data_IF_128761158501
#
_entry.id   IF_128761158501
#
_cell.length_a   1.000
_cell.length_b   1.000
_cell.length_c   1.000
_cell.angle_alpha   90.00
_cell.angle_beta   90.00
_cell.angle_gamma   90.00
#
_symmetry.space_group_name_H-M   'P 1'
#
loop_
_entity.id
_entity.type
_entity.pdbx_description
1 polymer ?
#
# COMPACT_ATOMS: atom_id res chain seq x y z
N UNK A 1 -3.27 18.72 40.32
CA UNK A 1 -4.10 19.20 39.14
C UNK A 1 -3.42 19.01 37.86
N UNK A 2 -3.91 17.75 36.83
CA UNK A 2 -2.92 17.70 35.78
C UNK A 2 -3.07 17.96 34.63
N UNK A 3 -2.77 18.44 33.45
CA UNK A 3 -2.28 18.96 32.02
C UNK A 3 -2.97 17.76 31.54
N UNK A 4 -3.81 18.25 30.93
CA UNK A 4 -4.68 17.40 29.25
C UNK A 4 -4.11 17.72 28.44
N UNK A 5 -3.49 16.47 28.01
CA UNK A 5 -2.63 16.47 26.67
C UNK A 5 -4.09 16.87 25.63
N UNK A 6 -3.80 17.62 24.73
CA UNK A 6 -4.61 17.81 23.76
C UNK A 6 -4.82 16.80 22.92
N UNK A 7 -5.40 15.87 22.56
CA UNK A 7 -5.18 14.28 21.49
C UNK A 7 -5.97 16.03 20.19
N UNK A 8 -5.35 16.07 19.36
CA UNK A 8 -5.71 16.46 18.31
C UNK A 8 -6.34 15.43 17.53
N UNK A 9 -7.88 15.63 16.85
CA UNK A 9 -8.09 14.54 16.03
C UNK A 9 -8.19 14.88 14.99
N UNK A 10 -7.81 13.75 14.02
CA UNK A 10 -7.32 13.55 12.60
C UNK A 10 -8.69 14.03 11.72
N UNK A 11 -8.90 15.16 11.31
CA UNK A 11 -10.02 15.58 10.80
C UNK A 11 -9.06 15.25 8.92
N UNK A 12 -9.08 14.08 8.60
CA UNK A 12 -8.33 14.01 6.81
C UNK A 12 -9.21 13.14 6.14
N UNK A 13 -9.09 12.92 5.19
CA UNK A 13 -9.81 12.02 4.33
C UNK A 13 -9.32 10.66 4.36
N UNK A 14 -9.76 9.91 4.76
CA UNK A 14 -9.08 8.22 5.49
C UNK A 14 -8.19 8.04 4.41
N UNK A 15 -6.85 7.62 5.12
CA UNK A 15 -6.06 6.51 4.67
C UNK A 15 -6.10 5.78 5.68
N UNK A 16 -6.18 4.66 5.06
CA UNK A 16 -6.97 3.23 5.88
C UNK A 16 -5.55 3.53 7.12
N UNK A 17 -4.07 3.43 6.41
CA UNK A 17 -2.48 3.41 7.47
C UNK A 17 -1.98 4.46 7.11
N UNK A 18 -0.71 4.37 7.84
CA UNK A 18 0.46 5.05 7.37
C UNK A 18 1.60 4.04 6.40
N UNK A 19 1.98 5.01 5.57
CA UNK A 19 2.60 4.00 4.26
C UNK A 19 4.05 4.32 4.67
N UNK A 20 4.72 5.23 5.25
CA UNK A 20 5.99 4.92 6.11
C UNK A 20 7.01 5.45 4.95
N UNK A 21 7.97 4.73 4.65
CA UNK A 21 8.52 5.53 3.62
C UNK A 21 8.97 4.72 2.09
N UNK A 22 8.48 5.42 1.32
CA UNK A 22 7.60 4.93 -0.32
C UNK A 22 9.02 4.50 -1.10
N UNK A 23 9.16 3.35 -0.98
CA UNK A 23 10.57 3.22 -2.38
C UNK A 23 9.80 2.29 -3.47
N UNK A 24 10.34 2.02 -4.87
CA UNK A 24 10.30 0.88 -5.68
C UNK A 24 11.41 0.28 -6.08
N UNK A 25 11.40 -0.73 -6.66
CA UNK A 25 12.31 -1.36 -7.01
C UNK A 25 12.50 -0.39 -8.69
N UNK A 26 13.75 -1.42 -9.23
CA UNK A 26 14.04 -0.72 -10.44
C UNK A 26 13.51 -1.35 -11.64
N UNK A 27 13.11 -3.04 -11.33
CA UNK A 27 11.93 -3.58 -12.30
C UNK A 27 10.87 -2.95 -12.04
N UNK A 28 10.25 -2.92 -11.06
CA UNK A 28 8.58 -2.42 -11.12
C UNK A 28 8.90 -0.99 -11.39
N UNK A 29 9.52 0.25 -11.66
CA UNK A 29 9.96 1.46 -11.92
C UNK A 29 10.16 0.66 -13.86
N UNK A 30 10.81 0.85 -14.32
CA UNK A 30 10.71 0.19 -15.47
C UNK A 30 9.40 -0.32 -16.05
N UNK A 31 8.96 -1.33 -15.34
CA UNK A 31 7.71 -1.83 -15.85
C UNK A 31 6.03 -0.89 -15.67
N UNK A 32 6.44 0.06 -14.74
CA UNK A 32 5.23 0.98 -14.26
C UNK A 32 5.56 2.47 -15.84
N UNK A 33 6.54 2.27 -16.08
CA UNK A 33 7.04 3.21 -17.09
C UNK A 33 6.96 2.72 -18.72
N UNK A 34 7.19 1.26 -19.11
CA UNK A 34 6.47 0.72 -20.05
C UNK A 34 4.95 0.75 -20.55
N UNK A 35 4.52 0.49 -19.03
CA UNK A 35 3.06 0.45 -19.42
C UNK A 35 2.23 1.73 -19.62
N UNK A 36 2.66 2.99 -19.09
CA UNK A 36 2.75 4.37 -18.86
C UNK A 36 1.91 4.76 -17.85
N UNK A 37 2.09 4.06 -16.60
CA UNK A 37 1.35 4.24 -15.27
C UNK A 37 1.90 5.24 -14.67
N UNK A 38 1.72 5.87 -13.67
CA UNK A 38 2.09 6.40 -12.54
C UNK A 38 1.71 5.66 -11.09
N UNK A 39 3.25 5.29 -10.77
CA UNK A 39 3.23 4.48 -9.31
C UNK A 39 2.26 5.05 -8.31
N UNK A 40 1.82 6.22 -8.46
CA UNK A 40 0.62 7.31 -6.76
C UNK A 40 -0.12 6.45 -7.56
N UNK A 41 -0.97 6.01 -8.74
CA UNK A 41 -2.17 5.83 -8.68
C UNK A 41 -2.32 4.54 -8.18
N UNK A 42 -1.72 3.66 -7.86
CA UNK A 42 -1.46 2.22 -7.03
C UNK A 42 -1.31 2.43 -5.59
N UNK A 43 -0.75 3.66 -5.27
CA UNK A 43 -0.15 3.84 -3.60
C UNK A 43 -1.48 4.65 -3.53
N UNK A 44 -2.07 5.22 -4.02
CA UNK A 44 -3.57 5.67 -3.32
C UNK A 44 -4.50 4.64 -3.43
N UNK A 45 -4.72 3.63 -4.33
CA UNK A 45 -5.54 2.56 -4.38
C UNK A 45 -5.34 1.71 -2.92
N UNK A 46 -3.89 1.35 -2.96
CA UNK A 46 -3.41 0.77 -1.44
C UNK A 46 -4.13 1.61 -0.64
N UNK A 47 -4.05 2.57 -0.14
CA UNK A 47 -3.82 3.01 1.21
C UNK A 47 -5.28 3.52 0.81
N UNK A 48 -6.07 3.38 0.37
CA UNK A 48 -8.13 3.54 0.26
C UNK A 48 -8.30 1.63 0.60
N UNK A 49 -7.48 1.00 0.95
CA UNK A 49 -7.93 0.05 1.29
C UNK A 49 -8.65 -1.10 -0.51
N UNK A 50 -7.98 -0.18 -1.57
CA UNK A 50 -8.18 -0.95 -3.02
C UNK A 50 -6.86 -1.88 -2.92
N UNK A 51 -7.56 -3.50 -2.46
CA UNK A 51 -6.17 -4.18 -2.86
C UNK A 51 -5.73 -4.86 -3.70
N UNK A 52 -6.93 -4.73 -5.23
CA UNK A 52 -6.50 -5.00 -6.74
C UNK A 52 -7.13 -6.58 -6.67
N UNK A 53 -6.16 -7.23 -7.86
CA UNK A 53 -6.09 -8.60 -7.59
C UNK A 53 -5.76 -9.54 -6.93
N UNK A 54 -6.61 -9.67 -5.97
CA UNK A 54 -6.26 -10.58 -4.97
C UNK A 54 -7.53 -11.16 -4.88
N UNK A 55 -7.33 -12.29 -4.63
CA UNK A 55 -8.77 -13.64 -3.94
C UNK A 55 -9.45 -12.18 -2.44
N UNK A 56 -10.58 -12.94 -2.56
CA UNK A 56 -11.03 -11.98 -1.30
C UNK A 56 -11.13 -12.51 -0.03
N UNK A 57 -10.43 -13.57 0.11
CA UNK A 57 -9.72 -14.23 1.77
C UNK A 57 -8.58 -13.77 1.85
N UNK A 58 -7.34 -12.98 0.86
CA UNK A 58 -6.60 -12.29 0.90
C UNK A 58 -7.16 -10.60 1.14
N UNK A 59 -8.10 -9.87 0.55
CA UNK A 59 -8.59 -8.59 0.81
C UNK A 59 -8.86 -8.41 2.12
N UNK A 60 -9.76 -9.27 2.64
CA UNK A 60 -10.20 -9.60 3.97
C UNK A 60 -8.82 -9.54 4.96
N UNK A 61 -7.75 -10.34 4.87
CA UNK A 61 -6.75 -10.02 5.54
C UNK A 61 -6.08 -9.10 5.70
N UNK A 62 -6.05 -8.56 4.38
CA UNK A 62 -5.31 -7.29 4.55
C UNK A 62 -6.03 -6.09 5.63
N UNK A 63 -7.71 -6.06 5.13
CA UNK A 63 -8.51 -5.37 6.00
C UNK A 63 -8.21 -5.66 7.49
N UNK A 64 -8.16 -6.55 7.96
CA UNK A 64 -7.77 -7.32 9.39
C UNK A 64 -6.21 -6.83 9.32
N UNK A 65 -4.94 -6.99 8.36
CA UNK A 65 -4.23 -6.30 8.88
C UNK A 65 -3.66 -4.95 9.26
N UNK A 66 -4.64 -3.89 8.57
CA UNK A 66 -4.85 -2.75 8.93
C UNK A 66 -4.89 -2.46 10.34
N UNK A 67 -5.71 -3.30 11.25
CA UNK A 67 -6.26 -2.87 12.68
C UNK A 67 -4.91 -3.50 13.30
N UNK A 68 -4.31 -4.81 13.08
CA UNK A 68 -3.52 -5.39 13.83
C UNK A 68 -2.39 -5.24 13.89
N UNK A 69 -1.76 -4.34 12.58
CA UNK A 69 -0.28 -4.09 12.72
C UNK A 69 0.58 -4.66 11.64
N UNK A 70 -0.55 -5.76 10.84
CA UNK A 70 0.29 -6.92 10.18
C UNK A 70 0.75 -5.99 8.63
N UNK A 71 1.72 -6.86 7.89
CA UNK A 71 1.99 -6.84 6.66
C UNK A 71 1.00 -6.44 5.54
N UNK A 72 0.63 -5.89 5.17
CA UNK A 72 -0.53 -5.13 3.94
C UNK A 72 0.42 -5.89 2.15
N UNK A 73 -0.25 -5.99 1.64
CA UNK A 73 -0.34 -6.90 0.34
C UNK A 73 -1.55 -6.38 -0.57
N UNK A 74 -0.75 -5.52 -1.53
CA UNK A 74 -2.13 -5.40 -2.66
C UNK A 74 -1.34 -5.62 -4.06
N UNK A 75 -1.95 -6.01 -4.96
CA UNK A 75 -1.87 -6.29 -6.50
C UNK A 75 -2.26 -5.84 -7.80
N UNK A 76 -1.95 -5.66 -8.06
CA UNK A 76 -2.10 -4.63 -9.65
C UNK A 76 -1.53 -5.14 -10.77
N UNK A 77 -2.41 -4.94 -11.78
CA UNK A 77 -2.29 -5.49 -13.02
C UNK A 77 -1.84 -4.16 -14.28
N UNK A 78 -1.05 -4.06 -14.73
CA UNK A 78 -0.64 -2.88 -15.86
C UNK A 78 -1.34 -2.70 -16.79
N UNK A 79 -1.12 -2.08 -17.30
CA UNK A 79 -2.15 -2.14 -18.86
C UNK A 79 -1.58 -3.00 -20.24
N UNK A 80 -0.36 -3.32 -19.76
CA UNK A 80 0.24 -4.56 -20.38
C UNK A 80 0.47 -5.96 -19.96
N UNK A 81 -0.41 -6.04 -18.84
CA UNK A 81 -0.90 -7.34 -18.02
C UNK A 81 0.38 -7.67 -16.83
N UNK A 82 1.45 -6.81 -16.90
CA UNK A 82 2.66 -7.28 -15.85
C UNK A 82 1.87 -6.79 -14.90
N UNK A 83 2.02 -7.96 -13.70
CA UNK A 83 1.23 -7.51 -12.35
C UNK A 83 2.82 -6.83 -11.70
N UNK A 84 2.24 -5.70 -10.68
CA UNK A 84 2.90 -5.46 -9.62
C UNK A 84 2.56 -5.73 -8.22
N UNK A 85 3.19 -5.68 -7.15
CA UNK A 85 3.22 -5.77 -5.85
C UNK A 85 3.33 -4.23 -5.26
N UNK A 86 2.26 -3.83 -3.80
CA UNK A 86 2.53 -3.04 -3.35
C UNK A 86 2.76 -3.49 -1.68
N UNK A 87 3.57 -3.32 -1.08
CA UNK A 87 3.70 -4.06 0.63
C UNK A 87 4.24 -2.70 1.30
N UNK A 88 2.92 -2.68 2.29
CA UNK A 88 3.47 -2.55 3.13
C UNK A 88 4.00 -3.16 5.12
N UNK A 89 4.90 -2.60 5.19
CA UNK A 89 5.87 -3.54 6.23
C UNK A 89 4.93 -3.39 7.96
N UNK A 90 4.73 -4.34 8.32
CA UNK A 90 4.08 -4.50 9.47
C UNK A 90 4.22 -3.45 10.82
N UNK A 91 5.43 -3.22 10.81
CA UNK A 91 5.70 -1.44 11.69
C UNK A 91 5.36 -0.10 11.24
N UNK A 92 4.67 -0.55 9.85
CA UNK A 92 4.58 1.04 9.01
C UNK A 92 6.25 1.77 8.82
N UNK A 93 6.97 1.15 8.83
CA UNK A 93 8.35 1.85 8.19
C UNK A 93 8.73 2.00 6.63
N UNK A 94 7.90 0.82 5.95
CA UNK A 94 7.98 1.33 4.46
C UNK A 94 6.67 0.66 3.31
N UNK A 95 6.35 1.52 2.65
CA UNK A 95 5.79 1.02 1.20
C UNK A 95 6.87 0.70 0.25
N UNK A 96 6.64 -0.64 -0.32
CA UNK A 96 7.86 -1.17 -1.38
C UNK A 96 6.73 -1.27 -2.71
N UNK A 97 7.04 -0.76 -3.96
CA UNK A 97 6.79 -1.36 -5.43
C UNK A 97 7.32 -2.00 -6.01
N UNK A 98 7.09 -3.18 -6.12
CA UNK A 98 7.82 -4.28 -6.56
C UNK A 98 7.40 -5.00 -7.69
N UNK A 99 7.82 -6.07 -8.68
CA UNK A 99 7.75 -7.44 -9.12
C UNK A 99 7.30 -8.32 -8.23
N UNK A 100 6.42 -9.39 -8.37
CA UNK A 100 6.50 -10.47 -7.74
C UNK A 100 7.86 -11.16 -8.00
N UNK A 101 8.32 -10.80 -9.08
CA UNK A 101 9.92 -11.98 -9.21
C UNK A 101 10.55 -11.09 -8.39
N UNK A 102 10.24 -10.04 -7.82
CA UNK A 102 11.77 -9.09 -6.94
C UNK A 102 11.79 -9.29 -5.39
N UNK A 103 10.84 -10.63 -5.35
CA UNK A 103 10.03 -10.36 -3.67
C UNK A 103 10.63 -12.11 -3.45
#
# INVERSE_FOLDING_TARGET
>A
MSEATIEQSPSSGMRAFCMGKIVSTPGALAALESAGHNASEFLVRHALGDWGDLVEEDKVSNDEAVADDLRILSAYRLQDGVRIWVITEADRSATTILLPSEY
#
